data_IF_010279157855
#
_entry.id   IF_010279157855
#
_cell.length_a   1.000
_cell.length_b   1.000
_cell.length_c   1.000
_cell.angle_alpha   90.00
_cell.angle_beta   90.00
_cell.angle_gamma   90.00
#
_symmetry.space_group_name_H-M   'P 1'
#
loop_
_entity.id
_entity.type
_entity.pdbx_description
1 polymer ?
#
# COMPACT_ATOMS: atom_id res chain seq x y z
N UNK A 1 3.23 -5.03 13.84
CA UNK A 1 4.12 -5.24 12.60
C UNK A 1 3.87 -6.60 12.06
N UNK A 2 2.84 -6.50 11.17
CA UNK A 2 2.82 -7.49 10.20
C UNK A 2 4.18 -7.97 8.95
N UNK A 3 5.24 -8.48 9.19
CA UNK A 3 6.06 -8.03 8.29
C UNK A 3 6.17 -8.77 7.09
N UNK A 4 4.82 -8.56 6.26
CA UNK A 4 4.97 -9.42 5.34
C UNK A 4 5.02 -8.46 3.85
N UNK A 5 4.20 -7.06 4.20
CA UNK A 5 4.47 -6.01 3.29
C UNK A 5 5.39 -5.03 3.25
N UNK A 6 6.22 -5.08 2.51
CA UNK A 6 7.35 -3.84 2.28
C UNK A 6 6.82 -2.34 2.57
N UNK A 7 7.28 -1.34 2.02
CA UNK A 7 7.64 0.00 2.07
C UNK A 7 6.62 0.41 0.70
N UNK A 8 7.17 -0.20 -0.54
CA UNK A 8 6.92 -0.04 -1.34
C UNK A 8 6.41 -1.60 -2.06
N UNK A 9 4.88 -1.35 -2.31
CA UNK A 9 4.53 -2.33 -3.66
C UNK A 9 4.48 -1.88 -4.79
N UNK A 10 4.28 -3.08 -5.19
CA UNK A 10 4.22 -2.60 -6.79
C UNK A 10 3.11 -2.67 -7.27
N UNK A 11 2.35 -2.24 -8.71
CA UNK A 11 1.01 -2.39 -8.96
C UNK A 11 0.28 -4.01 -9.24
N UNK A 12 1.80 -5.13 -9.86
CA UNK A 12 1.24 -6.20 -9.97
C UNK A 12 1.46 -6.87 -9.02
N UNK A 13 2.45 -6.51 -7.88
CA UNK A 13 2.20 -7.70 -6.16
C UNK A 13 0.83 -7.07 -5.31
N UNK A 14 0.66 -5.61 -5.55
CA UNK A 14 -0.61 -4.95 -4.72
C UNK A 14 -2.07 -5.82 -5.11
N UNK A 15 -1.90 -7.01 -5.54
CA UNK A 15 -3.67 -7.26 -5.59
C UNK A 15 -3.47 -8.42 -4.74
N UNK A 16 -2.19 -8.92 -4.10
CA UNK A 16 -2.54 -10.35 -3.83
C UNK A 16 -2.22 -9.87 -2.10
N UNK A 17 -2.04 -8.17 -1.52
CA UNK A 17 -2.33 -7.73 -0.48
C UNK A 17 -3.11 -7.35 0.01
N UNK A 18 -3.54 -7.83 1.38
CA UNK A 18 -4.42 -7.58 2.09
C UNK A 18 -5.14 -5.44 1.90
N UNK A 19 -6.15 -5.20 1.98
CA UNK A 19 -6.85 -3.95 1.75
C UNK A 19 -6.22 -2.74 2.69
N UNK A 20 -6.36 -3.36 4.32
CA UNK A 20 -5.59 -2.92 4.89
C UNK A 20 -3.71 -2.16 5.33
N UNK A 21 -3.52 -3.25 4.26
CA UNK A 21 -1.81 -2.61 4.28
C UNK A 21 -1.76 -1.93 2.56
N UNK A 22 -2.60 -1.04 2.22
CA UNK A 22 -2.50 -0.76 1.13
C UNK A 22 -3.47 0.33 0.74
N UNK A 23 -4.93 0.15 1.54
CA UNK A 23 -5.41 0.89 1.35
C UNK A 23 -6.76 0.45 -0.17
N UNK A 24 -7.59 1.40 0.15
CA UNK A 24 -8.59 0.61 -0.63
C UNK A 24 -8.64 0.97 -2.35
N UNK A 25 -7.83 2.50 -2.52
CA UNK A 25 -7.41 2.75 -3.54
C UNK A 25 -6.37 2.09 -4.51
N UNK A 26 -5.30 1.49 -3.93
CA UNK A 26 -4.38 0.38 -4.27
C UNK A 26 -4.93 -0.87 -4.51
N UNK A 27 -5.97 -1.55 -4.10
CA UNK A 27 -6.56 -2.58 -3.87
C UNK A 27 -7.40 -2.38 -5.02
N UNK A 28 -8.38 -1.11 -5.13
CA UNK A 28 -9.08 -1.42 -6.40
C UNK A 28 -7.98 -1.47 -7.85
N UNK A 29 -7.40 -0.56 -8.00
CA UNK A 29 -5.92 -0.38 -8.93
C UNK A 29 -5.62 -1.70 -9.53
N UNK A 30 -5.04 -2.30 -8.40
CA UNK A 30 -4.36 -3.89 -8.75
C UNK A 30 -5.49 -4.55 -9.24
N UNK A 31 -7.01 -4.75 -8.64
CA UNK A 31 -8.13 -5.72 -9.22
C UNK A 31 -8.30 -5.61 -11.07
N UNK A 32 -8.17 -3.90 -10.97
CA UNK A 32 -8.26 -3.50 -12.01
C UNK A 32 -7.47 -3.99 -13.69
N UNK A 33 -5.95 -3.96 -12.73
CA UNK A 33 -4.70 -4.28 -13.55
C UNK A 33 -4.58 -5.77 -13.96
N UNK A 34 -5.52 -6.80 -12.76
CA UNK A 34 -5.05 -8.06 -12.73
C UNK A 34 -6.90 -8.24 -13.69
N UNK A 35 -7.57 -7.69 -13.88
CA UNK A 35 -9.19 -8.14 -14.65
C UNK A 35 -8.48 -7.16 -16.48
N UNK A 36 -7.36 -7.32 -16.39
CA UNK A 36 -6.81 -6.70 -18.00
C UNK A 36 -7.50 -5.64 -18.35
N UNK A 37 -7.56 -4.38 -17.43
CA UNK A 37 -8.00 -3.38 -18.07
C UNK A 37 -6.31 -2.79 -17.89
N UNK A 38 -6.18 -1.74 -18.88
CA UNK A 38 -5.16 -0.69 -19.23
C UNK A 38 -4.87 0.41 -17.69
N UNK A 39 -4.18 -0.39 -16.71
CA UNK A 39 -4.08 1.02 -15.75
C UNK A 39 -2.57 1.37 -16.54
N UNK A 40 -2.20 2.45 -15.67
CA UNK A 40 -1.01 2.78 -15.89
C UNK A 40 0.15 2.07 -14.66
N UNK A 41 1.10 1.85 -15.02
CA UNK A 41 2.38 1.18 -14.15
C UNK A 41 2.52 2.37 -13.25
N UNK A 42 3.35 1.73 -12.03
CA UNK A 42 3.54 2.58 -10.65
C UNK A 42 3.78 1.54 -9.76
N UNK A 43 3.76 2.26 -8.33
CA UNK A 43 3.77 1.83 -7.19
C UNK A 43 2.99 1.84 -5.81
N UNK A 44 2.63 1.80 -5.02
CA UNK A 44 2.49 2.10 -3.59
C UNK A 44 2.54 2.25 -2.20
N UNK A 45 2.79 3.52 -1.69
CA UNK A 45 3.13 3.30 -0.27
C UNK A 45 2.78 2.60 0.58
N UNK A 46 3.24 1.85 1.63
CA UNK A 46 1.70 1.35 2.40
C UNK A 46 1.76 1.74 3.27
N UNK A 47 0.55 1.19 4.22
CA UNK A 47 0.39 2.00 5.74
C UNK A 47 1.39 1.37 6.34
N UNK A 48 2.26 0.63 6.70
CA UNK A 48 3.32 0.40 7.02
C UNK A 48 4.36 1.42 7.15
N UNK A 49 4.72 1.80 5.65
CA UNK A 49 5.41 2.83 5.56
C UNK A 49 5.24 4.77 6.71
N UNK A 50 3.97 4.53 6.48
CA UNK A 50 3.71 5.63 7.34
C UNK A 50 3.25 5.61 8.15
N UNK A 51 3.07 4.21 8.82
CA UNK A 51 3.19 4.20 10.77
C UNK A 51 4.56 4.29 11.28
N UNK A 52 5.23 3.68 10.12
CA UNK A 52 6.63 3.78 10.65
C UNK A 52 7.37 5.39 10.36
N UNK A 53 7.05 6.13 9.75
CA UNK A 53 6.92 7.71 9.95
C UNK A 53 6.54 8.30 10.79
N UNK A 54 5.14 8.21 11.16
CA UNK A 54 5.00 8.94 12.45
C UNK A 54 5.21 8.37 13.81
N UNK A 55 5.73 7.05 14.07
CA UNK A 55 6.40 6.79 15.12
C UNK A 55 7.67 7.36 14.94
N UNK A 56 8.53 7.56 14.02
CA UNK A 56 10.04 7.59 14.14
C UNK A 56 10.45 9.34 14.26
N UNK A 57 9.30 9.90 13.76
CA UNK A 57 9.04 11.90 14.06
C UNK A 57 8.26 12.10 14.99
N UNK A 58 7.61 11.04 16.01
CA UNK A 58 6.68 11.71 17.96
C UNK A 58 5.47 11.65 16.63
N UNK A 59 4.87 11.98 15.19
CA UNK A 59 3.96 12.57 14.71
C UNK A 59 2.67 11.80 15.45
N UNK A 60 2.42 10.82 15.45
CA UNK A 60 1.20 9.97 16.15
C UNK A 60 0.56 10.96 16.83
N UNK A 61 0.40 11.43 17.69
CA UNK A 61 -0.04 12.47 18.73
C UNK A 61 -0.35 13.87 18.40
N UNK A 62 -0.44 14.51 16.81
CA UNK A 62 -0.65 15.62 16.30
C UNK A 62 -2.35 15.98 16.10
N UNK A 63 -2.89 14.58 16.20
CA UNK A 63 -4.68 14.84 15.92
C UNK A 63 -5.18 14.71 16.92
#
# INVERSE_FOLDING_TARGET
MDPGVGWVISLEEAAECEESSIGGKAAKLAQLAQTGFRVPGGFFITTNAYEYFLEEQDLARLV
#
